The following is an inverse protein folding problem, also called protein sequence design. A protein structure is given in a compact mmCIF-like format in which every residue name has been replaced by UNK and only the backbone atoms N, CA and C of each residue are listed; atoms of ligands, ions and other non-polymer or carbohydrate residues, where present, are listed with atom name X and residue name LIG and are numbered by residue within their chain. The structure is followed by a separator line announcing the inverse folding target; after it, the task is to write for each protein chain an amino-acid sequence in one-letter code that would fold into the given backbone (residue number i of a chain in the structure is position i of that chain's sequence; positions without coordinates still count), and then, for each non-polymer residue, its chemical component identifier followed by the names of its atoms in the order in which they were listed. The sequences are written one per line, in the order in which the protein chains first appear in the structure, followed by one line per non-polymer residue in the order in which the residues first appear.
data_IF_327870862505
#
_entry.id   IF_327870862505
#
_cell.length_a   1.000
_cell.length_b   1.000
_cell.length_c   1.000
_cell.angle_alpha   90.00
_cell.angle_beta   90.00
_cell.angle_gamma   90.00
#
_symmetry.space_group_name_H-M   'P 1'
#
loop_
_entity.id
_entity.type
_entity.pdbx_description
1 polymer ?
#
# COMPACT_ATOMS: atom_id res chain seq x y z
N UNK A 1 -11.87 12.50 -9.95
CA UNK A 1 -10.75 13.05 -11.25
C UNK A 1 -10.91 12.90 -12.11
N UNK A 2 -12.59 13.28 -12.44
CA UNK A 2 -13.25 13.25 -14.00
C UNK A 2 -12.81 13.98 -14.64
N UNK A 3 -12.06 14.94 -14.51
CA UNK A 3 -11.37 15.95 -15.41
C UNK A 3 -9.59 15.52 -16.03
N UNK A 4 -9.37 14.75 -15.16
CA UNK A 4 -8.29 14.56 -15.29
C UNK A 4 -7.88 13.80 -17.45
N UNK A 5 -7.04 13.75 -18.16
CA UNK A 5 -6.78 13.08 -19.42
C UNK A 5 -5.69 11.86 -19.16
N UNK A 6 -5.85 10.89 -20.12
CA UNK A 6 -4.60 10.03 -20.27
C UNK A 6 -3.25 10.37 -20.28
N UNK A 7 -3.05 11.52 -20.65
CA UNK A 7 -1.38 12.39 -20.40
C UNK A 7 -1.12 13.06 -19.11
N UNK A 8 -2.52 13.12 -18.73
CA UNK A 8 -2.34 13.61 -17.00
C UNK A 8 -2.19 12.60 -16.01
N UNK A 9 -2.61 11.08 -16.27
CA UNK A 9 -2.36 10.14 -15.73
C UNK A 9 -1.10 9.03 -16.74
N UNK A 10 -0.54 9.57 -17.11
CA UNK A 10 0.73 9.07 -17.68
C UNK A 10 1.98 9.57 -17.08
N UNK A 11 1.77 10.77 -16.80
CA UNK A 11 2.64 12.25 -16.33
C UNK A 11 2.60 11.29 -14.65
N UNK A 12 1.35 11.80 -14.16
CA UNK A 12 1.86 11.32 -12.66
C UNK A 12 2.33 10.02 -12.84
N UNK A 13 1.56 8.46 -13.35
CA UNK A 13 2.35 7.35 -13.13
C UNK A 13 4.03 6.95 -13.21
N UNK A 14 4.27 8.05 -14.31
CA UNK A 14 5.61 8.32 -14.77
C UNK A 14 6.31 8.62 -13.54
N UNK A 15 6.11 9.64 -12.99
CA UNK A 15 7.18 10.25 -11.66
C UNK A 15 6.59 9.49 -10.38
N UNK A 16 5.72 8.60 -10.48
CA UNK A 16 5.36 7.68 -9.30
C UNK A 16 6.61 6.50 -9.64
N UNK A 17 6.50 5.88 -11.01
CA UNK A 17 8.28 5.17 -11.16
C UNK A 17 8.95 5.22 -10.71
N UNK A 18 9.69 7.04 -11.04
CA UNK A 18 10.64 7.40 -11.00
C UNK A 18 11.41 7.32 -10.05
N UNK A 19 10.78 8.02 -9.12
CA UNK A 19 10.63 8.10 -7.57
C UNK A 19 11.03 6.90 -7.12
N UNK A 20 10.15 5.71 -7.38
CA UNK A 20 10.38 4.52 -6.68
C UNK A 20 11.70 4.24 -7.51
N UNK A 21 12.15 4.42 -8.27
CA UNK A 21 13.73 4.12 -8.82
C UNK A 21 14.75 4.84 -8.11
N UNK A 22 14.52 5.55 -7.37
CA UNK A 22 15.19 6.61 -6.35
C UNK A 22 15.30 5.73 -4.77
N UNK A 23 14.22 4.68 -4.45
CA UNK A 23 14.52 4.22 -3.32
C UNK A 23 15.53 3.36 -2.66
N UNK A 24 16.34 3.25 -2.04
CA UNK A 24 17.49 2.26 -1.86
C UNK A 24 16.88 0.69 -1.58
N UNK A 25 16.99 -0.26 -2.03
CA UNK A 25 16.14 -1.47 -1.62
C UNK A 25 16.01 -2.03 -0.44
N UNK A 26 17.39 -1.75 0.69
CA UNK A 26 17.63 -2.12 1.72
C UNK A 26 17.92 -0.67 2.47
N UNK A 27 17.83 -1.03 4.21
CA UNK A 27 18.53 -0.29 5.20
C UNK A 27 17.27 0.57 5.61
N UNK A 28 17.47 1.19 7.13
CA UNK A 28 16.52 1.90 7.58
C UNK A 28 16.36 3.41 7.54
N UNK A 29 17.33 3.95 6.80
CA UNK A 29 17.47 4.85 6.52
C UNK A 29 16.37 5.72 5.48
N UNK A 30 15.58 4.88 4.62
CA UNK A 30 14.33 4.50 3.68
C UNK A 30 13.62 4.78 4.61
N UNK A 31 13.43 4.51 5.64
CA UNK A 31 11.91 4.40 6.37
C UNK A 31 11.80 6.16 7.40
N UNK A 32 13.61 6.59 7.11
CA UNK A 32 13.38 7.82 8.55
C UNK A 32 13.48 9.04 7.00
N UNK A 33 12.37 9.62 6.82
CA UNK A 33 12.44 10.70 5.63
C UNK A 33 12.79 11.72 6.50
N UNK A 34 13.29 12.87 5.67
CA UNK A 34 13.41 13.87 6.18
C UNK A 34 12.58 14.85 5.71
N UNK A 35 12.10 15.94 6.05
CA UNK A 35 11.29 17.35 5.87
C UNK A 35 11.46 17.23 4.28
N UNK A 36 12.06 17.69 3.93
CA UNK A 36 12.22 17.73 2.25
C UNK A 36 12.16 16.40 1.76
N UNK A 37 12.71 15.11 2.27
CA UNK A 37 11.82 14.23 1.22
C UNK A 37 10.73 13.69 1.06
N UNK A 38 9.71 13.80 2.83
CA UNK A 38 8.85 14.14 3.29
C UNK A 38 7.68 14.93 1.78
N UNK A 39 8.33 16.21 2.07
CA UNK A 39 7.55 17.46 0.90
C UNK A 39 7.89 16.66 -0.58
N UNK A 40 8.89 15.59 -1.11
CA UNK A 40 8.34 15.19 -2.08
C UNK A 40 7.65 13.77 -2.72
N UNK A 41 7.97 12.90 -1.29
CA UNK A 41 6.92 12.10 -1.62
C UNK A 41 5.51 12.62 -1.30
N UNK A 42 4.77 13.28 -0.64
CA UNK A 42 3.81 13.86 -0.34
C UNK A 42 3.34 14.42 -2.06
N UNK A 43 4.16 15.18 -2.74
CA UNK A 43 3.88 15.45 -4.49
C UNK A 43 3.24 14.18 -5.11
N UNK A 44 3.88 13.05 -4.83
CA UNK A 44 3.66 11.81 -6.01
C UNK A 44 2.34 11.70 -5.99
N UNK A 45 1.18 11.12 -6.62
CA UNK A 45 0.16 10.67 -6.76
C UNK A 45 -0.73 11.90 -6.25
N UNK A 46 -0.71 13.06 -6.51
CA UNK A 46 -1.46 13.96 -5.79
C UNK A 46 -2.41 14.28 -6.99
N UNK A 47 -3.57 13.69 -6.78
CA UNK A 47 -4.75 14.21 -7.72
C UNK A 47 -5.44 15.49 -7.24
N UNK A 48 -5.68 15.99 -8.37
CA UNK A 48 -6.58 17.20 -7.86
C UNK A 48 -8.01 17.58 -7.21
N UNK A 49 -8.17 17.94 -6.13
CA UNK A 49 -9.57 18.02 -5.78
C UNK A 49 -9.33 16.85 -4.39
N UNK A 50 -8.39 15.92 -4.24
CA UNK A 50 -8.16 15.00 -3.54
C UNK A 50 -7.04 14.90 -3.05
N UNK A 51 -7.12 14.24 -1.31
CA UNK A 51 -5.69 13.53 -1.18
C UNK A 51 -5.57 11.95 -1.06
N UNK A 52 -6.15 11.48 -1.70
CA UNK A 52 -6.73 9.79 -1.98
C UNK A 52 -5.74 9.60 -2.82
N UNK A 53 -4.18 8.67 -2.78
CA UNK A 53 -3.42 8.30 -4.03
C UNK A 53 -4.00 7.19 -4.45
N UNK A 54 -4.62 6.12 -4.48
CA UNK A 54 -5.45 4.97 -4.47
C UNK A 54 -6.51 4.47 -3.69
N UNK A 55 -6.10 2.88 -4.90
CA UNK A 55 -7.58 2.00 -3.77
C UNK A 55 -7.64 1.03 -3.78
N UNK A 56 -7.61 0.48 -2.39
CA UNK A 56 -7.23 -0.86 -2.18
C UNK A 56 -8.74 -1.67 -1.84
N UNK A 57 -9.02 -2.75 -2.68
CA UNK A 57 -10.09 -3.88 -2.92
C UNK A 57 -9.56 -5.32 -2.63
N UNK A 58 -10.05 -6.11 -1.51
CA UNK A 58 -9.81 -7.10 -0.65
C UNK A 58 -11.20 -8.08 -0.42
N UNK A 59 -11.82 -8.14 -1.09
CA UNK A 59 -13.52 -9.24 -0.79
C UNK A 59 -13.35 -9.94 0.22
N UNK A 60 -12.49 -10.93 0.32
CA UNK A 60 -12.52 -11.44 1.38
C UNK A 60 -12.79 -10.95 2.92
N UNK A 61 -12.11 -10.03 3.12
CA UNK A 61 -11.88 -9.30 4.34
C UNK A 61 -12.89 -8.30 4.20
N UNK A 62 -13.90 -8.17 3.13
CA UNK A 62 -14.63 -7.19 3.02
C UNK A 62 -14.34 -5.20 2.84
N UNK A 63 -12.94 -5.55 2.37
CA UNK A 63 -12.59 -3.96 1.69
C UNK A 63 -12.91 -3.88 0.56
N UNK A 64 -13.64 -2.56 0.51
CA UNK A 64 -14.21 -2.65 -1.28
C UNK A 64 -13.45 -0.89 -1.29
N UNK A 65 -12.54 -1.00 -2.73
CA UNK A 65 -13.05 0.52 -2.59
C UNK A 65 -12.21 1.59 -1.59
N UNK A 66 -11.23 1.24 -0.38
CA UNK A 66 -10.99 1.97 0.66
C UNK A 66 -10.09 2.91 -0.16
N UNK A 67 -9.91 3.93 0.71
CA UNK A 67 -8.60 5.29 0.09
C UNK A 67 -7.46 5.01 0.70
N UNK A 68 -6.45 5.26 0.09
CA UNK A 68 -5.32 4.89 0.58
C UNK A 68 -4.60 6.58 0.82
N UNK A 69 -3.89 7.16 1.54
CA UNK A 69 -3.29 8.33 1.70
C UNK A 69 -2.23 7.72 2.48
N UNK A 70 -1.25 9.08 1.76
CA UNK A 70 -0.07 9.45 2.01
C UNK A 70 0.38 9.20 3.66
N UNK A 71 1.38 8.18 4.42
CA UNK A 71 1.65 8.33 5.38
C UNK A 71 0.96 7.11 6.01
N UNK A 72 1.17 7.37 7.55
CA UNK A 72 0.55 6.44 8.81
C UNK A 72 0.13 6.94 9.80
N UNK A 73 0.22 8.51 9.94
CA UNK A 73 -0.52 9.37 10.79
C UNK A 73 -1.70 9.07 11.21
N UNK A 74 -2.35 9.54 12.25
CA UNK A 74 -3.63 9.01 13.03
C UNK A 74 -4.60 9.74 12.69
N UNK A 75 -4.43 10.49 11.93
CA UNK A 75 -5.48 11.30 10.97
C UNK A 75 -5.87 10.28 9.61
N UNK A 76 -4.95 9.89 9.15
CA UNK A 76 -4.78 9.11 7.88
C UNK A 76 -5.43 8.13 8.12
N UNK A 77 -4.82 7.09 9.45
CA UNK A 77 -5.51 5.71 9.69
C UNK A 77 -7.02 6.05 10.16
N UNK A 78 -7.48 7.07 10.60
CA UNK A 78 -8.75 6.93 11.17
C UNK A 78 -9.65 7.38 9.76
N UNK A 79 -9.26 7.23 8.68
CA UNK A 79 -9.69 7.69 7.30
C UNK A 79 -9.79 6.55 6.53
N UNK A 80 -8.67 6.01 6.40
CA UNK A 80 -8.84 4.81 5.50
C UNK A 80 -7.18 4.05 6.00
N UNK A 81 -6.66 3.63 5.37
CA UNK A 81 -5.56 3.00 4.47
C UNK A 81 -4.25 4.31 3.87
N UNK A 82 -3.20 3.82 5.15
CA UNK A 82 -2.06 4.58 4.74
C UNK A 82 -0.94 3.97 4.50
N UNK A 83 -0.29 4.46 3.17
CA UNK A 83 0.89 4.37 2.04
C UNK A 83 2.14 4.60 3.32
N UNK A 84 2.78 3.33 3.59
CA UNK A 84 4.02 3.85 4.57
C UNK A 84 5.47 4.72 4.06
N UNK A 85 5.21 5.79 4.52
CA UNK A 85 6.47 6.32 3.91
C UNK A 85 7.71 5.81 3.72
N UNK A 86 8.26 5.79 2.96
CA UNK A 86 9.39 5.05 2.40
C UNK A 86 9.38 4.39 2.09
N UNK A 87 8.27 3.10 1.92
CA UNK A 87 8.06 1.97 0.09
C UNK A 87 7.48 2.76 -0.72
N UNK A 88 7.93 1.65 -1.57
CA UNK A 88 7.24 2.09 -2.72
C UNK A 88 6.42 2.15 -3.12
N UNK A 89 5.61 3.43 -4.12
CA UNK A 89 4.06 4.04 -4.18
C UNK A 89 3.54 2.72 -4.79
N UNK A 90 2.06 2.63 -4.59
CA UNK A 90 1.31 2.10 -5.18
C UNK A 90 1.04 1.34 -6.66
N UNK A 91 2.02 1.88 -7.31
CA UNK A 91 2.44 1.57 -9.08
C UNK A 91 2.61 0.62 -9.97
N UNK A 92 3.14 -0.33 -8.91
CA UNK A 92 3.77 -1.72 -9.37
C UNK A 92 5.12 -1.97 -9.40
N UNK A 93 5.85 -2.45 -10.13
CA UNK A 93 7.15 -2.50 -11.40
C UNK A 93 7.60 -3.77 -10.49
N UNK A 94 8.54 -3.87 -11.41
CA UNK A 94 9.94 -4.85 -11.07
C UNK A 94 10.58 -3.91 -9.80
N UNK A 95 11.04 -4.71 -8.97
CA UNK A 95 11.56 -4.16 -7.99
C UNK A 95 11.49 -3.03 -6.73
N UNK A 96 9.87 -3.47 -6.57
CA UNK A 96 9.01 -2.43 -5.88
C UNK A 96 8.62 -3.19 -4.07
N UNK A 97 8.29 -2.60 -3.33
CA UNK A 97 7.08 -3.10 -2.82
C UNK A 97 6.94 -2.31 -1.64
N UNK A 98 5.57 -1.61 -2.20
CA UNK A 98 4.17 -0.65 -1.45
C UNK A 98 3.91 -1.75 -0.10
N UNK A 99 4.07 -0.86 1.10
CA UNK A 99 3.42 -0.97 2.74
C UNK A 99 2.55 0.16 2.57
N UNK A 100 0.97 -1.04 3.34
CA UNK A 100 0.13 -0.24 3.46
C UNK A 100 -0.32 -0.86 4.47
N UNK A 101 -0.51 0.28 5.17
CA UNK A 101 -1.21 -0.31 6.98
C UNK A 101 -2.59 0.41 7.24
N UNK A 102 -3.45 -0.47 8.00
CA UNK A 102 -4.79 -0.26 7.98
C UNK A 102 -5.02 -0.69 10.10
N UNK A 103 -6.05 0.18 10.60
CA UNK A 103 -6.46 -0.12 11.97
C UNK A 103 -6.75 -1.40 11.79
N UNK A 104 -6.57 -2.01 12.93
CA UNK A 104 -7.97 -3.42 13.48
C UNK A 104 -8.86 -2.53 13.73
N UNK A 105 -10.13 -2.91 14.54
CA UNK A 105 -10.65 -3.02 15.52
C UNK A 105 -11.68 -1.49 15.67
N UNK A 106 -11.61 -0.54 14.80
CA UNK A 106 -12.24 0.57 14.63
C UNK A 106 -13.97 0.98 14.18
N UNK A 107 -14.56 1.28 15.24
CA UNK A 107 -16.14 0.99 14.86
C UNK A 107 -16.50 1.74 13.51
N UNK A 108 -17.15 1.20 12.69
CA UNK A 108 -17.44 1.65 11.72
C UNK A 108 -16.69 1.31 10.71
N UNK A 109 -15.43 0.88 10.56
CA UNK A 109 -14.75 1.19 9.27
C UNK A 109 -14.07 -0.17 9.75
N UNK A 110 -14.45 -1.18 8.55
CA UNK A 110 -13.49 -2.46 8.57
C UNK A 110 -12.24 -2.68 7.73
N UNK A 111 -11.25 -1.63 7.30
CA UNK A 111 -9.92 -1.61 7.12
C UNK A 111 -9.63 -3.36 7.08
N UNK A 112 -8.59 -3.27 8.33
CA UNK A 112 -7.65 -4.54 7.97
C UNK A 112 -8.20 -5.29 9.47
N UNK A 113 -9.41 -4.93 10.30
CA UNK A 113 -9.79 -5.58 11.05
C UNK A 113 -9.63 -7.21 10.86
N UNK A 114 -10.07 -7.72 9.75
CA UNK A 114 -9.95 -8.95 9.12
C UNK A 114 -8.73 -9.81 8.42
N UNK A 115 -8.01 -8.95 8.53
CA UNK A 115 -6.60 -9.16 7.91
C UNK A 115 -6.36 -10.89 8.25
N UNK A 116 -5.92 -10.93 9.15
CA UNK A 116 -6.04 -12.39 9.71
C UNK A 116 -6.43 -13.80 9.20
N UNK A 117 -7.53 -13.10 8.52
CA UNK A 117 -8.48 -14.20 7.27
C UNK A 117 -7.70 -14.56 6.27
N UNK A 118 -6.88 -13.93 6.05
CA UNK A 118 -6.40 -14.21 4.54
C UNK A 118 -5.03 -15.29 4.94
N UNK A 119 -4.94 -15.84 3.75
CA UNK A 119 -4.01 -17.07 3.52
C UNK A 119 -3.30 -17.04 2.12
N UNK A 120 -2.32 -18.15 1.77
CA UNK A 120 -1.83 -17.90 0.84
C UNK A 120 -2.71 -17.89 -0.51
N UNK A 121 -2.71 -17.86 -1.42
CA UNK A 121 -3.35 -17.59 -2.27
C UNK A 121 -4.66 -16.83 -2.59
N UNK A 122 -4.84 -16.26 -0.97
CA UNK A 122 -5.74 -14.79 -2.20
C UNK A 122 -5.68 -14.12 -2.46
N UNK A 123 -6.25 -13.31 -2.80
CA UNK A 123 -5.99 -12.21 -3.62
C UNK A 123 -6.56 -10.56 -3.36
N UNK A 124 -5.69 -9.61 -3.64
CA UNK A 124 -6.54 -8.14 -3.65
C UNK A 124 -6.04 -7.29 -4.55
N UNK A 125 -6.34 -6.30 -4.72
CA UNK A 125 -6.06 -5.73 -5.94
C UNK A 125 -6.30 -4.10 -5.33
N UNK A 126 -5.43 -2.84 -5.95
CA UNK A 126 -5.16 -1.86 -6.08
C UNK A 126 -5.25 -1.21 -7.00
N UNK A 127 -6.27 -0.08 -6.97
CA UNK A 127 -6.93 0.88 -8.00
C UNK A 127 -5.74 2.06 -7.88
N UNK A 128 -5.00 2.48 -9.20
CA UNK A 128 -4.23 3.64 -9.16
C UNK A 128 -4.21 4.05 -10.25
N UNK A 129 -4.53 5.46 -10.49
CA UNK A 129 -5.06 6.29 -11.85
C UNK A 129 -6.18 5.21 -12.70
N UNK A 130 -5.69 5.05 -13.61
CA UNK A 130 -6.53 4.23 -14.60
C UNK A 130 -6.06 2.97 -14.72
N UNK A 131 -5.67 2.34 -13.47
CA UNK A 131 -5.08 0.79 -13.42
C UNK A 131 -5.12 -0.03 -12.45
N UNK A 132 -5.37 -1.36 -12.67
CA UNK A 132 -5.62 -2.07 -11.55
C UNK A 132 -4.28 -3.02 -11.14
N UNK A 133 -4.10 -3.18 -10.01
CA UNK A 133 -3.00 -4.24 -10.03
C UNK A 133 -3.36 -5.38 -8.89
N UNK A 134 -3.36 -6.50 -9.58
CA UNK A 134 -3.81 -7.66 -8.72
C UNK A 134 -2.39 -8.30 -7.94
N UNK A 135 -2.35 -8.33 -6.64
CA UNK A 135 -1.25 -9.48 -5.76
C UNK A 135 -1.98 -10.30 -5.06
N UNK A 136 -1.20 -11.49 -5.05
CA UNK A 136 -1.24 -12.38 -4.38
C UNK A 136 -1.10 -13.36 -2.95
N UNK A 137 -1.40 -13.75 -2.60
CA UNK A 137 -0.37 -13.66 -1.16
C UNK A 137 -0.01 -14.84 -1.35
N UNK A 138 1.72 -14.83 -0.73
CA UNK A 138 2.51 -15.29 -0.76
C UNK A 138 3.38 -15.69 0.67
N UNK A 139 2.95 -14.60 1.36
CA UNK A 139 4.04 -14.62 2.60
C UNK A 139 3.18 -13.93 3.93
N UNK A 140 3.32 -15.02 4.80
CA UNK A 140 2.17 -14.03 5.99
C UNK A 140 3.43 -14.42 7.06
N UNK A 141 3.66 -13.21 8.14
CA UNK A 141 4.37 -13.09 9.32
C UNK A 141 3.66 -11.90 10.26
N UNK A 142 4.50 -12.67 11.67
CA UNK A 142 4.14 -11.57 12.56
C UNK A 142 5.40 -11.16 13.05
N UNK A 143 5.39 -10.02 12.98
CA UNK A 143 6.36 -9.42 13.94
C UNK A 143 6.43 -8.47 15.11
N UNK A 144 7.69 -7.98 15.71
CA UNK A 144 7.56 -6.60 16.40
C UNK A 144 6.97 -5.69 15.26
N UNK A 145 6.52 -4.49 16.35
CA UNK A 145 6.29 -3.20 15.75
C UNK A 145 7.91 -2.61 15.09
N UNK A 146 8.89 -2.64 15.30
CA UNK A 146 10.07 -2.36 15.18
C UNK A 146 10.63 -2.81 14.09
N UNK A 147 10.60 -4.25 14.30
CA UNK A 147 10.77 -4.70 12.75
C UNK A 147 10.39 -4.56 11.43
N UNK A 148 11.43 -4.12 10.30
CA UNK A 148 11.08 -3.64 9.14
C UNK A 148 11.82 -4.81 8.61
N UNK A 149 12.25 -5.47 8.91
CA UNK A 149 12.95 -6.74 7.73
C UNK A 149 12.53 -7.30 6.71
N UNK A 150 11.54 -7.52 6.79
CA UNK A 150 10.37 -7.76 5.54
C UNK A 150 9.81 -6.97 4.55
N UNK A 151 9.94 -5.86 4.90
CA UNK A 151 9.55 -4.69 4.01
C UNK A 151 10.77 -4.11 2.66
N UNK A 152 12.11 -4.99 2.52
CA UNK A 152 13.20 -4.70 2.08
C UNK A 152 12.25 -5.00 0.36
N UNK A 153 13.17 -3.91 -0.63
CA UNK A 153 12.62 -4.34 -2.21
C UNK A 153 13.51 -5.24 -2.25
N UNK A 154 12.99 -6.17 -3.06
CA UNK A 154 13.94 -7.46 -3.50
C UNK A 154 13.60 -7.17 -5.30
N UNK A 155 15.19 -7.60 -5.64
CA UNK A 155 15.65 -7.86 -6.80
C UNK A 155 14.27 -8.33 -7.81
N UNK A 156 13.53 -7.99 -8.79
CA UNK A 156 12.77 -8.35 -10.00
C UNK A 156 11.93 -8.56 -9.28
N UNK A 157 11.19 -8.26 -8.11
CA UNK A 157 9.85 -8.60 -7.44
C UNK A 157 9.14 -7.60 -7.42
N UNK A 158 7.48 -7.48 -7.68
CA UNK A 158 6.95 -6.45 -7.36
C UNK A 158 6.01 -7.45 -6.15
N UNK A 159 6.30 -6.57 -5.02
CA UNK A 159 5.40 -6.64 -3.73
C UNK A 159 4.58 -5.42 -3.16
N UNK A 160 3.36 -6.12 -2.49
CA UNK A 160 2.68 -5.49 -1.84
C UNK A 160 2.38 -5.74 -0.91
N UNK A 161 2.76 -5.44 0.66
CA UNK A 161 2.41 -6.06 1.89
C UNK A 161 1.36 -4.74 2.89
N UNK A 162 0.56 -5.53 3.18
CA UNK A 162 -0.48 -4.96 4.17
C UNK A 162 -0.08 -5.20 5.77
N UNK A 163 -0.14 -4.36 6.68
CA UNK A 163 0.01 -4.36 7.92
C UNK A 163 -1.27 -3.92 8.49
N UNK A 164 -1.09 -4.62 9.72
CA UNK A 164 -2.25 -4.26 10.78
C UNK A 164 -1.17 -4.84 12.12
N UNK A 165 -2.04 -4.38 13.49
CA UNK A 165 -1.91 -4.03 14.68
C UNK A 165 -2.59 -5.41 14.86
N UNK A 166 -2.03 -6.37 15.48
CA UNK A 166 -2.28 -7.60 16.29
C UNK A 166 -1.73 -7.81 17.82
N UNK A 167 -2.31 -8.44 18.55
CA UNK A 167 -3.76 -8.60 18.78
C UNK A 167 -4.36 -7.82 18.79
N UNK A 168 -5.83 -7.50 18.74
CA UNK A 168 -6.64 -6.64 18.72
C UNK A 168 -6.60 -6.16 19.77
N UNK A 169 -6.40 -4.89 20.12
CA UNK A 169 -6.55 -4.03 21.76
C UNK A 169 -5.41 -3.93 22.13
N UNK A 170 -4.58 -5.13 22.00
CA UNK A 170 -3.24 -5.21 22.69
C UNK A 170 -2.51 -4.21 21.99
N UNK A 171 -2.26 -4.39 20.46
CA UNK A 171 -1.67 -4.31 19.47
C UNK A 171 0.18 -4.15 19.51
N UNK A 172 0.64 -5.35 20.17
CA UNK A 172 2.19 -5.41 20.52
C UNK A 172 2.76 -6.21 19.30
N UNK A 173 1.78 -6.93 18.19
CA UNK A 173 2.51 -7.11 17.40
C UNK A 173 2.02 -6.73 16.02
N UNK A 174 2.79 -7.01 14.93
CA UNK A 174 2.07 -6.58 13.36
C UNK A 174 2.17 -7.72 12.96
N UNK A 175 0.80 -7.69 12.27
CA UNK A 175 0.79 -9.05 11.02
C UNK A 175 1.10 -8.06 9.87
N UNK A 176 1.89 -9.10 8.84
CA UNK A 176 2.48 -8.74 7.67
C UNK A 176 1.42 -9.55 6.67
N UNK A 177 1.07 -9.17 5.86
CA UNK A 177 0.38 -10.01 4.81
C UNK A 177 1.12 -9.35 3.14
N UNK A 178 1.97 -10.52 2.37
CA UNK A 178 2.57 -9.83 1.67
C UNK A 178 2.19 -10.32 0.11
N UNK A 179 2.09 -9.79 -0.93
CA UNK A 179 1.34 -10.20 -1.59
C UNK A 179 1.99 -9.73 -2.91
N UNK A 180 2.68 -11.00 -3.76
CA UNK A 180 3.29 -10.74 -5.16
C UNK A 180 2.37 -10.77 -6.48
N UNK A 181 2.65 -9.61 -7.24
CA UNK A 181 2.20 -8.92 -8.27
C UNK A 181 2.22 -10.34 -9.30
N UNK A 182 0.45 -10.75 -9.83
CA UNK A 182 -0.20 -11.34 -10.69
C UNK A 182 -1.18 -10.95 -11.69
N UNK A 183 -0.80 -11.36 -13.18
CA UNK A 183 -1.74 -10.24 -13.76
C UNK A 183 -2.92 -10.68 -13.46
N UNK A 184 -3.88 -9.37 -13.65
CA UNK A 184 -5.54 -9.51 -13.38
C UNK A 184 -6.21 -9.89 -14.00
N UNK A 185 -7.12 -11.08 -13.98
CA UNK A 185 -7.75 -11.54 -14.20
C UNK A 185 -8.83 -11.06 -15.08
N UNK A 186 -9.09 -11.19 -16.64
CA UNK A 186 -9.82 -10.15 -17.06
C UNK A 186 -11.38 -10.27 -16.79
N UNK A 187 -12.37 -8.81 -16.39
CA UNK A 187 -13.10 -9.01 -16.52
C UNK A 187 -14.48 -9.51 -17.28
N UNK A 188 -14.86 -10.54 -17.41
CA UNK A 188 -15.86 -11.03 -18.25
C UNK A 188 -16.96 -10.07 -17.45
N UNK A 189 -17.62 -9.88 -19.25
CA UNK A 189 -18.75 -9.07 -18.84
C UNK A 189 -20.10 -9.71 -18.50
#
# INVERSE_FOLDING_TARGET
VKDMDKQDYETLLQDAIDYNNTLPPQGDSRFAMTDEERSVYQSKLKLPGTDVMAYITCDKIGVKNMPIYHGTGDAVLQSGVGHYEGSSLPVGGESTHCVLSGHTGMAGLKMFSELTKLEKGDTFQIKVLDKTLTYQVDLINQVYPDDISKLGIEEGKDYCTLITCIPVGLNSQRLLVRGIRIPTPDKKQ
#
